data_IF_634003612857
#
_entry.id   IF_634003612857
#
_cell.length_a   1.000
_cell.length_b   1.000
_cell.length_c   1.000
_cell.angle_alpha   90.00
_cell.angle_beta   90.00
_cell.angle_gamma   90.00
#
_symmetry.space_group_name_H-M   'P 1'
#
loop_
_entity.id
_entity.type
_entity.pdbx_description
1 polymer ?
#
# COMPACT_ATOMS: atom_id res chain seq x y z
N UNK A 1 36.05 3.60 -1.69
CA UNK A 1 35.21 2.67 -2.80
C UNK A 1 34.60 3.26 -3.47
N UNK A 2 34.44 3.41 -4.62
CA UNK A 2 33.38 4.39 -5.72
C UNK A 2 32.32 2.53 -6.20
N UNK A 3 31.18 2.74 -6.44
CA UNK A 3 30.35 2.70 -6.97
C UNK A 3 29.68 2.72 -8.20
N UNK A 4 28.89 2.34 -9.27
CA UNK A 4 28.55 2.98 -10.57
C UNK A 4 26.55 3.31 -9.83
N UNK A 5 26.63 2.45 -8.89
CA UNK A 5 25.05 2.92 -8.13
C UNK A 5 24.92 2.80 -7.05
N UNK A 6 24.25 3.76 -6.06
CA UNK A 6 24.14 3.63 -4.61
C UNK A 6 22.33 3.95 -4.85
N UNK A 7 21.62 2.83 -4.18
CA UNK A 7 20.09 2.68 -3.52
C UNK A 7 20.15 3.19 -2.36
N UNK A 8 19.44 4.19 -2.16
CA UNK A 8 18.86 4.35 -0.80
C UNK A 8 17.30 3.51 -0.55
N UNK A 9 17.38 2.42 0.47
CA UNK A 9 16.35 1.90 0.58
C UNK A 9 16.39 0.56 0.03
N UNK A 10 16.18 -0.77 0.72
CA UNK A 10 16.02 -1.66 0.54
C UNK A 10 14.73 -2.25 0.88
N UNK A 11 13.51 -1.33 0.14
CA UNK A 11 11.85 -1.67 0.07
C UNK A 11 11.95 -2.66 -1.96
N UNK A 12 10.96 -2.86 -1.91
CA UNK A 12 10.45 -3.25 -3.28
C UNK A 12 10.97 -2.49 -4.65
N UNK A 13 10.89 -1.19 -4.67
CA UNK A 13 11.28 -0.61 -5.68
C UNK A 13 13.06 -0.83 -5.52
N UNK A 14 13.55 -0.39 -4.64
CA UNK A 14 15.41 -0.42 -4.34
C UNK A 14 15.78 -1.69 -5.07
N UNK A 15 15.16 -2.84 -3.98
CA UNK A 15 15.86 -4.70 -4.77
C UNK A 15 15.35 -4.60 -5.68
N UNK A 16 14.37 -4.26 -7.24
CA UNK A 16 14.28 -4.56 -8.27
C UNK A 16 15.04 -3.86 -8.95
N UNK A 17 15.14 -2.77 -8.66
CA UNK A 17 16.24 -1.93 -8.96
C UNK A 17 18.04 -2.28 -9.17
N UNK A 18 18.06 -3.01 -8.03
CA UNK A 18 19.46 -3.30 -7.45
C UNK A 18 19.25 -4.51 -7.87
N UNK A 19 18.65 -5.77 -8.35
CA UNK A 19 18.46 -6.72 -9.00
C UNK A 19 19.07 -6.99 -10.48
N UNK A 20 18.01 -5.60 -11.55
CA UNK A 20 18.20 -5.62 -12.88
C UNK A 20 19.98 -4.76 -12.97
N UNK A 21 19.89 -4.01 -12.15
CA UNK A 21 21.50 -3.56 -12.39
C UNK A 21 22.70 -4.08 -12.30
N UNK A 22 22.47 -5.09 -11.50
CA UNK A 22 23.44 -5.99 -10.43
C UNK A 22 23.61 -6.75 -11.64
N UNK A 23 22.14 -7.75 -12.28
CA UNK A 23 22.06 -8.62 -13.23
C UNK A 23 22.78 -7.97 -14.81
N UNK A 24 23.17 -7.06 -14.58
CA UNK A 24 23.27 -5.81 -15.91
C UNK A 24 25.23 -5.44 -15.97
N UNK A 25 25.75 -6.52 -14.69
CA UNK A 25 27.44 -5.88 -14.41
C UNK A 25 27.47 -5.08 -13.86
N UNK A 26 26.79 -3.97 -13.45
CA UNK A 26 26.85 -2.92 -12.44
C UNK A 26 27.56 -3.25 -11.32
N UNK A 27 28.33 -2.48 -10.53
CA UNK A 27 28.72 -2.34 -9.20
C UNK A 27 27.35 -1.47 -7.69
N UNK A 28 26.90 -2.03 -7.82
CA UNK A 28 25.66 -1.68 -7.20
C UNK A 28 25.97 -2.07 -5.48
N UNK A 29 25.55 -1.03 -4.62
CA UNK A 29 25.43 -0.92 -2.98
C UNK A 29 23.71 -0.57 -2.93
N UNK A 30 23.66 -1.10 -2.09
CA UNK A 30 21.78 -0.76 -1.63
C UNK A 30 22.44 -0.80 -0.27
N UNK A 31 21.91 0.60 0.67
CA UNK A 31 22.01 0.96 2.06
C UNK A 31 20.53 0.95 2.49
N UNK A 32 20.53 0.79 3.52
CA UNK A 32 19.12 -0.13 4.16
C UNK A 32 19.13 0.52 5.78
N UNK A 33 18.13 1.58 6.23
CA UNK A 33 18.41 1.55 8.25
C UNK A 33 17.80 0.39 9.10
N UNK A 34 17.33 -0.17 8.54
CA UNK A 34 16.71 -1.36 9.10
C UNK A 34 17.75 -2.49 9.22
N UNK A 35 17.29 -3.12 10.50
CA UNK A 35 18.19 -4.53 10.76
C UNK A 35 18.54 -5.14 9.72
N UNK A 36 17.26 -5.54 8.82
CA UNK A 36 17.42 -6.48 7.58
C UNK A 36 16.81 -5.58 6.61
N UNK A 37 16.54 -5.91 4.95
CA UNK A 37 15.60 -5.59 4.24
C UNK A 37 14.25 -5.83 4.90
N UNK A 38 13.15 -5.59 4.66
CA UNK A 38 12.03 -5.96 4.86
C UNK A 38 11.43 -5.43 6.52
N UNK A 39 12.32 -5.50 6.82
CA UNK A 39 12.43 -5.36 8.63
C UNK A 39 11.45 -3.90 9.46
N UNK A 40 11.12 -3.37 8.58
CA UNK A 40 10.04 -2.09 8.61
C UNK A 40 8.53 -2.13 7.88
N UNK A 41 8.47 -3.50 7.05
CA UNK A 41 7.80 -3.37 5.88
C UNK A 41 6.50 -4.34 6.37
N UNK A 42 5.99 -3.54 7.96
CA UNK A 42 4.71 -4.06 8.78
C UNK A 42 3.48 -4.08 7.62
N UNK A 43 3.32 -3.36 7.07
CA UNK A 43 2.47 -3.33 6.29
C UNK A 43 2.42 -4.16 5.00
N UNK A 44 1.40 -3.81 4.20
CA UNK A 44 0.98 -5.05 3.12
C UNK A 44 0.64 -6.10 3.57
N UNK A 45 0.09 -7.44 2.62
CA UNK A 45 -0.29 -8.62 2.63
C UNK A 45 -0.86 -8.84 1.03
N UNK A 46 -1.38 -8.16 0.53
CA UNK A 46 -1.78 -8.06 -0.86
C UNK A 46 -0.83 -7.57 -1.78
N UNK A 47 -0.28 -8.62 -2.75
CA UNK A 47 0.32 -7.97 -3.97
C UNK A 47 -0.30 -8.60 -5.36
N UNK A 48 -0.51 -7.43 -6.76
CA UNK A 48 -0.96 -8.07 -7.33
C UNK A 48 0.35 -8.83 -8.26
N UNK A 49 -0.64 -9.65 -9.18
CA UNK A 49 0.31 -10.08 -10.25
C UNK A 49 0.52 -9.92 -11.21
N UNK A 50 -0.48 -9.24 -11.71
CA UNK A 50 -0.37 -8.68 -13.36
C UNK A 50 0.84 -8.31 -14.17
N UNK A 51 1.48 -6.86 -13.10
CA UNK A 51 2.56 -6.03 -14.00
C UNK A 51 3.74 -6.76 -12.98
N UNK A 52 3.96 -7.57 -11.62
CA UNK A 52 5.04 -8.42 -11.71
C UNK A 52 5.19 -9.48 -12.50
N UNK A 53 4.47 -10.00 -13.27
CA UNK A 53 4.61 -11.18 -14.21
C UNK A 53 5.63 -10.08 -15.46
N UNK A 54 5.42 -9.01 -15.36
CA UNK A 54 6.15 -8.33 -16.43
C UNK A 54 7.29 -7.68 -15.92
N UNK A 55 7.46 -7.18 -14.75
CA UNK A 55 8.49 -6.89 -14.25
C UNK A 55 9.26 -7.44 -13.49
N UNK A 56 9.07 -8.73 -12.48
CA UNK A 56 10.07 -9.49 -11.92
C UNK A 56 9.00 -10.37 -12.06
N UNK A 57 9.40 -10.90 -13.16
CA UNK A 57 8.60 -13.26 -13.47
C UNK A 57 9.42 -13.81 -12.66
N UNK A 58 10.48 -13.64 -12.14
CA UNK A 58 10.99 -14.63 -11.26
C UNK A 58 10.09 -14.66 -10.04
N UNK A 59 9.15 -14.21 -9.57
CA UNK A 59 8.39 -13.81 -8.43
C UNK A 59 7.23 -15.64 -8.50
N UNK A 60 6.91 -16.21 -9.76
CA UNK A 60 6.07 -17.14 -9.81
C UNK A 60 7.28 -18.53 -9.35
N UNK A 61 8.15 -18.57 -9.97
CA UNK A 61 9.02 -19.62 -9.46
C UNK A 61 8.97 -20.20 -8.32
N UNK A 62 9.55 -19.15 -7.36
CA UNK A 62 10.06 -19.10 -5.69
C UNK A 62 9.59 -18.44 -4.64
N UNK A 63 8.76 -17.13 -4.94
CA UNK A 63 8.53 -16.08 -4.18
C UNK A 63 7.85 -16.67 -3.21
N UNK A 64 8.10 -16.41 -2.21
CA UNK A 64 7.00 -16.31 -0.63
C UNK A 64 5.42 -16.16 -0.67
N UNK A 65 4.79 -17.07 -2.06
CA UNK A 65 3.22 -16.81 -1.65
C UNK A 65 2.74 -17.46 -0.79
N UNK A 66 1.49 -16.79 -0.03
CA UNK A 66 0.95 -18.14 1.33
C UNK A 66 -0.32 -18.41 0.59
N UNK A 67 -1.17 -17.29 0.20
CA UNK A 67 -2.47 -17.79 -0.58
C UNK A 67 -2.47 -16.82 -2.05
N UNK A 68 -3.46 -17.47 -2.75
CA UNK A 68 -3.94 -16.71 -3.70
C UNK A 68 -5.13 -16.41 -3.50
N UNK A 69 -5.09 -14.69 -4.00
CA UNK A 69 -6.72 -14.22 -3.58
C UNK A 69 -7.87 -14.37 -4.37
N UNK A 70 -9.10 -15.20 -4.05
CA UNK A 70 -10.18 -15.47 -4.80
C UNK A 70 -11.32 -14.94 -4.03
N UNK A 71 -11.49 -14.79 -3.25
CA UNK A 71 -12.53 -14.06 -2.39
C UNK A 71 -11.93 -12.57 -1.77
N UNK A 72 -13.07 -11.67 -2.39
CA UNK A 72 -13.23 -10.05 -2.13
C UNK A 72 -14.45 -9.38 -0.98
N UNK A 73 -13.89 -9.33 0.02
CA UNK A 73 -15.26 -8.75 0.80
C UNK A 73 -15.36 -7.75 0.82
N UNK A 74 -16.13 -6.73 1.22
CA UNK A 74 -16.48 -5.40 1.34
C UNK A 74 -17.40 -5.55 2.32
N UNK A 75 -17.28 -4.81 3.58
CA UNK A 75 -17.92 -4.89 4.46
C UNK A 75 -18.31 -3.58 4.95
N UNK A 76 -19.32 -2.86 5.71
CA UNK A 76 -20.26 -1.82 6.49
C UNK A 76 -20.96 -1.86 7.44
N UNK A 77 -19.77 -1.47 8.53
CA UNK A 77 -19.23 -1.73 9.56
C UNK A 77 -20.18 -0.18 10.54
N UNK A 78 -21.36 -0.71 11.32
CA UNK A 78 -21.66 -0.19 12.57
C UNK A 78 -21.30 -0.45 13.80
N UNK A 79 -21.56 -0.12 15.13
CA UNK A 79 -21.15 -0.60 16.47
C UNK A 79 -21.97 -2.01 16.44
N UNK A 80 -23.41 -2.38 15.69
CA UNK A 80 -24.26 -3.23 16.36
C UNK A 80 -24.37 -3.83 14.91
N UNK A 81 -24.08 -3.69 13.46
CA UNK A 81 -24.32 -4.48 12.57
C UNK A 81 -23.22 -4.41 11.94
N UNK A 82 -23.46 -5.51 10.65
CA UNK A 82 -22.68 -5.59 9.67
C UNK A 82 -23.43 -5.73 8.10
N UNK A 83 -22.95 -5.28 7.37
CA UNK A 83 -23.40 -5.65 5.40
C UNK A 83 -21.90 -5.56 4.59
N UNK A 84 -21.91 -7.46 4.24
CA UNK A 84 -20.96 -7.50 3.85
C UNK A 84 -21.43 -8.20 2.10
N UNK A 85 -20.63 -7.45 1.58
CA UNK A 85 -20.93 -8.24 -0.34
C UNK A 85 -19.30 -8.76 -0.24
N UNK A 86 -19.79 -10.32 -0.74
CA UNK A 86 -18.69 -10.58 -1.23
C UNK A 86 -18.51 -10.89 -2.71
N UNK A 87 -17.44 -10.95 -3.34
CA UNK A 87 -17.34 -11.48 -4.90
C UNK A 87 -16.04 -12.71 -4.80
N UNK A 88 -16.68 -14.21 -5.51
CA UNK A 88 -16.05 -15.33 -5.51
C UNK A 88 -15.15 -15.61 -6.77
N UNK A 89 -13.98 -15.63 -7.07
CA UNK A 89 -13.46 -15.89 -8.39
C UNK A 89 -13.36 -17.50 -8.87
N UNK A 90 -14.52 -18.03 -9.23
CA UNK A 90 -14.36 -19.02 -9.41
C UNK A 90 -13.67 -19.99 -9.79
N UNK A 91 -13.10 -19.45 -11.12
CA UNK A 91 -11.66 -20.34 -11.83
C UNK A 91 -10.27 -19.68 -11.12
N UNK A 92 -9.42 -20.91 -11.02
CA UNK A 92 -8.42 -20.63 -10.90
C UNK A 92 -7.15 -19.93 -10.94
N UNK A 93 -7.74 -18.11 -11.38
CA UNK A 93 -7.05 -17.47 -11.82
C UNK A 93 -6.18 -16.88 -10.54
N UNK A 94 -4.46 -16.49 -10.64
CA UNK A 94 -3.16 -16.27 -10.14
C UNK A 94 -3.29 -14.75 -10.15
N UNK A 95 -4.51 -13.91 -9.86
CA UNK A 95 -4.14 -12.43 -10.27
C UNK A 95 -3.61 -11.45 -8.92
N UNK A 96 -4.09 -11.82 -7.85
CA UNK A 96 -3.17 -11.22 -6.59
C UNK A 96 -2.83 -12.34 -5.65
N UNK A 97 -2.24 -12.58 -4.85
CA UNK A 97 -2.01 -12.92 -3.69
C UNK A 97 -1.62 -12.32 -2.36
N UNK A 98 -1.70 -12.78 -1.14
CA UNK A 98 -1.10 -12.46 0.39
C UNK A 98 -0.04 -13.01 0.62
N UNK A 99 1.09 -11.94 1.51
CA UNK A 99 1.77 -12.81 1.75
C UNK A 99 2.73 -11.71 3.15
N UNK A 100 3.02 -12.03 3.96
CA UNK A 100 4.10 -11.12 4.93
C UNK A 100 5.14 -10.36 4.59
N UNK A 101 4.77 -9.18 4.03
CA UNK A 101 5.56 -8.49 3.30
C UNK A 101 6.88 -8.33 3.48
N UNK A 102 7.29 -8.36 4.78
CA UNK A 102 9.14 -9.06 5.07
C UNK A 102 9.72 -9.93 4.61
N UNK A 103 8.31 -11.03 4.09
CA UNK A 103 9.07 -12.30 3.20
C UNK A 103 9.47 -12.13 1.97
N UNK A 104 8.37 -11.58 1.47
CA UNK A 104 8.64 -11.12 0.02
C UNK A 104 10.13 -9.87 -0.28
N UNK A 105 9.79 -8.85 0.88
CA UNK A 105 11.34 -8.26 0.60
C UNK A 105 12.62 -8.64 1.12
N UNK A 106 12.73 -9.67 1.81
CA UNK A 106 13.50 -10.68 1.97
C UNK A 106 13.76 -11.51 0.90
N UNK A 107 13.23 -12.29 0.34
CA UNK A 107 13.59 -13.10 -1.07
C UNK A 107 13.73 -12.26 -2.54
N UNK A 108 13.11 -10.55 -2.36
CA UNK A 108 13.81 -9.67 -3.23
C UNK A 108 15.10 -9.55 -3.44
N UNK A 109 15.56 -9.36 -1.47
CA UNK A 109 17.22 -8.63 -1.43
C UNK A 109 18.37 -10.11 -1.54
N UNK A 110 17.76 -11.67 -1.48
CA UNK A 110 18.43 -12.69 -1.69
C UNK A 110 18.20 -12.67 -3.08
N UNK A 111 17.31 -12.09 -4.08
CA UNK A 111 17.32 -11.85 -5.19
C UNK A 111 18.08 -11.37 -5.94
N UNK A 112 18.21 -9.85 -5.73
CA UNK A 112 19.13 -8.68 -5.79
C UNK A 112 20.70 -9.24 -5.82
N UNK A 113 21.02 -9.95 -4.21
CA UNK A 113 22.46 -10.70 -3.73
C UNK A 113 23.03 -11.39 -4.53
N UNK A 114 22.20 -12.62 -5.64
CA UNK A 114 22.32 -13.54 -6.10
C UNK A 114 23.16 -12.69 -7.04
N UNK A 115 22.38 -11.85 -7.84
CA UNK A 115 23.09 -11.20 -8.85
C UNK A 115 24.33 -10.38 -8.55
N UNK A 116 24.74 -10.09 -7.55
CA UNK A 116 26.01 -9.67 -7.13
C UNK A 116 25.77 -8.19 -6.60
N UNK A 117 24.63 -7.88 -6.27
CA UNK A 117 24.01 -6.65 -5.22
C UNK A 117 25.15 -6.51 -4.16
N UNK A 118 25.71 -5.56 -3.61
CA UNK A 118 25.74 -5.43 -1.92
C UNK A 118 24.61 -4.76 -0.95
N UNK A 119 24.56 -5.69 -0.07
CA UNK A 119 23.26 -5.26 0.65
C UNK A 119 23.69 -4.44 2.14
N UNK A 120 23.96 -3.23 2.49
CA UNK A 120 24.33 -3.03 3.90
C UNK A 120 22.95 -2.42 4.80
N UNK A 121 22.98 -3.05 5.75
CA UNK A 121 21.87 -2.97 6.71
C UNK A 121 22.34 -2.40 7.47
N UNK A 122 21.91 -1.46 8.60
CA UNK A 122 21.68 -0.31 10.02
C UNK A 122 22.48 0.99 9.31
N UNK A 123 22.47 1.36 8.20
CA UNK A 123 22.98 2.32 7.55
C UNK A 123 22.22 3.66 7.39
N UNK A 124 22.12 4.44 7.93
CA UNK A 124 20.89 5.53 7.70
C UNK A 124 21.54 6.61 6.73
N UNK A 125 21.26 6.62 5.74
CA UNK A 125 21.81 8.05 4.61
C UNK A 125 21.13 9.40 5.12
N UNK A 126 21.82 10.37 5.61
CA UNK A 126 21.43 11.70 5.99
C UNK A 126 21.44 12.67 4.82
N UNK A 127 21.99 12.58 3.96
CA UNK A 127 22.06 13.76 2.36
C UNK A 127 22.47 13.04 1.39
N UNK A 128 22.32 13.32 0.37
CA UNK A 128 22.52 13.59 -1.05
C UNK A 128 24.44 14.39 -1.29
N UNK A 129 25.10 13.82 -1.28
CA UNK A 129 26.29 14.31 -2.28
C UNK A 129 26.21 15.27 -3.63
N UNK A 130 26.68 16.58 -3.35
CA UNK A 130 26.79 17.02 -4.30
C UNK A 130 28.07 17.75 -5.06
N UNK A 131 28.20 18.07 -6.38
CA UNK A 131 29.58 18.18 -6.69
C UNK A 131 28.90 19.87 -6.82
N UNK A 132 30.11 21.10 -7.31
CA UNK A 132 30.61 22.34 -7.29
C UNK A 132 29.36 22.89 -8.53
N UNK A 133 28.97 21.75 -9.63
CA UNK A 133 27.94 21.90 -10.45
C UNK A 133 26.35 21.83 -10.02
N UNK A 134 26.43 21.24 -8.55
CA UNK A 134 25.21 20.27 -8.12
C UNK A 134 24.32 19.20 -8.35
N UNK A 135 25.43 18.82 -9.39
CA UNK A 135 25.11 17.25 -9.74
C UNK A 135 25.12 16.48 -8.64
N UNK A 136 24.37 15.28 -8.07
CA UNK A 136 24.50 14.45 -7.09
C UNK A 136 25.57 13.24 -7.96
N UNK A 137 26.89 13.07 -6.56
CA UNK A 137 27.72 12.55 -6.55
C UNK A 137 27.97 11.46 -5.65
N UNK A 138 26.53 10.92 -5.20
CA UNK A 138 27.12 10.21 -3.85
C UNK A 138 25.88 10.57 -3.01
N UNK A 139 26.34 9.52 -1.83
CA UNK A 139 25.61 9.83 -0.74
C UNK A 139 25.79 10.09 0.93
N UNK A 140 26.00 10.54 1.82
CA UNK A 140 26.72 10.81 3.32
C UNK A 140 25.55 9.66 4.09
N UNK A 141 26.50 9.34 5.29
CA UNK A 141 26.10 8.28 6.53
C UNK A 141 26.68 8.90 7.29
N UNK A 142 26.53 9.90 8.61
CA UNK A 142 27.54 10.16 9.15
C UNK A 142 28.39 11.20 8.88
N UNK A 143 30.40 10.08 8.77
CA UNK A 143 31.12 11.24 8.64
C UNK A 143 31.31 10.76 7.24
N UNK A 144 31.00 9.79 6.88
CA UNK A 144 31.38 8.47 5.33
C UNK A 144 30.78 9.13 4.53
N UNK A 145 31.04 9.17 3.56
CA UNK A 145 30.78 9.35 2.06
C UNK A 145 31.34 8.57 1.35
N UNK A 146 29.67 7.89 0.39
CA UNK A 146 30.54 6.96 -0.32
C UNK A 146 29.21 7.58 -1.67
N UNK A 147 30.67 7.67 -2.71
CA UNK A 147 30.59 7.95 -3.86
C UNK A 147 29.74 7.33 -5.31
N UNK A 148 29.04 7.58 -5.92
CA UNK A 148 28.10 6.79 -7.31
C UNK A 148 28.16 7.86 -8.28
N UNK A 149 28.05 7.04 -9.55
CA UNK A 149 27.84 7.76 -10.94
C UNK A 149 26.07 7.93 -10.74
N UNK A 150 25.56 6.95 -10.36
CA UNK A 150 23.83 7.20 -9.96
C UNK A 150 23.87 7.18 -8.50
N UNK A 151 22.69 7.78 -7.91
CA UNK A 151 22.08 7.25 -6.98
C UNK A 151 20.47 7.01 -7.09
N UNK A 152 19.94 6.10 -6.89
CA UNK A 152 18.63 5.97 -6.61
C UNK A 152 18.12 6.35 -5.27
N UNK A 153 16.64 7.12 -4.97
CA UNK A 153 16.58 7.44 -4.17
C UNK A 153 15.02 6.18 -3.85
N UNK A 154 15.42 5.39 -3.38
CA UNK A 154 13.87 4.23 -2.88
C UNK A 154 13.42 4.45 -1.16
N UNK A 155 13.97 5.62 -0.48
CA UNK A 155 13.71 5.68 0.85
C UNK A 155 12.31 5.69 1.54
N UNK A 156 10.83 5.42 0.25
CA UNK A 156 9.70 5.18 1.10
C UNK A 156 8.80 6.43 0.84
N UNK A 157 8.00 6.27 1.60
CA UNK A 157 6.86 7.43 1.93
C UNK A 157 7.64 8.88 2.58
N UNK A 158 8.61 8.45 3.56
CA UNK A 158 9.17 9.71 4.49
C UNK A 158 9.72 10.84 3.95
N UNK A 159 10.76 10.66 2.40
CA UNK A 159 11.11 11.66 1.45
C UNK A 159 12.15 12.50 1.85
N UNK A 160 12.80 11.90 3.23
CA UNK A 160 13.83 12.97 3.91
C UNK A 160 14.71 13.34 3.71
N UNK A 161 15.42 12.91 2.33
CA UNK A 161 16.45 13.04 1.56
C UNK A 161 16.25 14.19 0.52
N UNK A 162 14.85 13.74 0.15
CA UNK A 162 14.30 15.22 -1.12
C UNK A 162 14.35 16.07 -0.37
N UNK A 163 13.48 16.08 0.70
CA UNK A 163 13.26 17.26 1.98
C UNK A 163 14.33 18.04 1.96
N UNK A 164 15.32 17.29 2.75
CA UNK A 164 16.55 18.24 2.62
C UNK A 164 17.32 18.60 1.45
N UNK A 165 17.44 17.46 0.22
CA UNK A 165 17.67 18.38 -0.87
C UNK A 165 16.99 19.43 -1.56
N UNK A 166 16.18 20.04 -1.09
CA UNK A 166 14.87 21.05 -2.03
C UNK A 166 14.42 20.67 -2.94
N UNK A 167 14.15 19.06 -2.81
CA UNK A 167 13.85 18.63 -4.48
C UNK A 167 12.36 18.44 -4.35
N UNK A 168 11.28 17.87 -2.71
CA UNK A 168 10.23 18.27 -2.05
C UNK A 168 10.34 18.83 -1.01
N UNK A 169 8.74 19.29 -0.76
CA UNK A 169 8.22 19.78 -0.07
C UNK A 169 8.30 19.14 1.25
N UNK A 170 8.38 19.56 2.48
CA UNK A 170 7.81 18.83 3.79
C UNK A 170 7.03 18.30 3.58
N UNK A 171 6.49 17.02 4.33
CA UNK A 171 5.61 15.49 3.61
C UNK A 171 4.37 16.29 4.63
N UNK A 172 2.70 16.67 3.88
CA UNK A 172 1.94 17.61 4.55
C UNK A 172 1.16 16.36 4.93
N UNK A 173 0.70 16.73 6.17
CA UNK A 173 -0.61 15.44 6.77
C UNK A 173 -1.99 14.64 5.98
N UNK A 174 -2.30 15.86 5.03
CA UNK A 174 -2.84 15.22 4.14
C UNK A 174 -2.72 14.70 2.47
N UNK A 175 -1.31 14.44 2.47
CA UNK A 175 -1.01 13.25 1.92
C UNK A 175 -0.80 11.73 2.33
N UNK A 176 -0.78 11.75 3.09
CA UNK A 176 -0.52 10.01 3.78
C UNK A 176 -1.96 10.08 4.94
N UNK A 177 -1.77 8.56 5.38
CA UNK A 177 -2.27 8.01 6.28
C UNK A 177 -1.56 6.99 7.30
N UNK A 178 -1.61 6.83 8.03
CA UNK A 178 -1.01 6.03 9.06
C UNK A 178 -1.83 4.53 9.23
N UNK A 179 -1.45 3.57 9.77
CA UNK A 179 -2.22 2.64 9.80
C UNK A 179 -1.61 1.71 10.73
N UNK A 180 -2.14 0.94 11.43
CA UNK A 180 -1.70 -0.49 12.69
C UNK A 180 -2.74 -1.21 11.75
N UNK A 181 -1.69 -2.82 12.30
CA UNK A 181 -1.88 -3.67 12.08
C UNK A 181 -1.28 -4.65 13.20
N UNK A 182 -2.49 -5.55 13.57
CA UNK A 182 -2.11 -7.19 14.65
C UNK A 182 -1.68 -8.07 13.37
N UNK A 183 -1.09 -9.13 13.54
CA UNK A 183 -1.06 -10.77 13.07
C UNK A 183 -1.61 -11.49 13.83
N UNK A 184 -2.68 -12.31 13.59
CA UNK A 184 -2.94 -13.56 14.76
C UNK A 184 -3.32 -14.30 14.06
N UNK A 185 -1.77 -15.16 14.85
CA UNK A 185 -1.75 -16.83 14.45
C UNK A 185 -2.87 -17.72 14.64
N UNK A 186 -3.52 -18.67 14.22
CA UNK A 186 -4.03 -19.57 14.66
C UNK A 186 -3.06 -20.72 14.79
N UNK A 187 -3.75 -21.71 15.89
CA UNK A 187 -3.18 -23.03 15.82
C UNK A 187 -2.66 -23.84 14.49
N UNK A 188 -3.27 -23.84 13.82
CA UNK A 188 -3.94 -24.59 12.47
C UNK A 188 -4.51 -23.56 11.49
N UNK A 189 -4.15 -23.76 10.59
CA UNK A 189 -4.75 -23.18 9.42
C UNK A 189 -6.15 -23.37 9.32
N UNK A 190 -6.50 -24.84 9.02
CA UNK A 190 -8.01 -25.48 9.15
C UNK A 190 -8.78 -24.55 9.86
N UNK A 191 -8.57 -24.33 11.49
CA UNK A 191 -9.24 -23.48 11.88
C UNK A 191 -9.41 -21.71 11.36
N UNK A 192 -8.30 -21.17 10.63
CA UNK A 192 -8.62 -20.46 9.96
C UNK A 192 -9.66 -19.77 9.10
N UNK A 193 -9.27 -21.22 8.23
CA UNK A 193 -10.54 -21.45 6.90
C UNK A 193 -11.78 -21.56 7.24
N UNK A 194 -12.20 -22.37 8.21
CA UNK A 194 -13.30 -22.55 8.71
C UNK A 194 -14.28 -21.46 8.93
N UNK A 195 -13.57 -20.81 10.07
CA UNK A 195 -13.82 -19.26 10.37
C UNK A 195 -14.66 -18.61 9.32
N UNK A 196 -13.57 -18.31 8.23
CA UNK A 196 -13.85 -17.19 6.94
C UNK A 196 -14.31 -18.18 6.16
N UNK A 197 -14.94 -19.71 6.10
CA UNK A 197 -15.37 -19.85 5.03
C UNK A 197 -14.48 -20.04 3.76
N UNK A 198 -13.48 -20.56 3.92
CA UNK A 198 -12.50 -20.50 2.87
C UNK A 198 -12.27 -22.14 2.59
N UNK A 199 -12.22 -22.36 1.37
CA UNK A 199 -11.47 -23.71 0.83
C UNK A 199 -9.81 -23.65 1.23
N UNK A 200 -9.04 -24.71 0.90
CA UNK A 200 -7.76 -25.23 1.66
C UNK A 200 -6.86 -24.31 0.50
N UNK A 201 -6.09 -23.64 1.01
CA UNK A 201 -5.01 -22.21 0.56
C UNK A 201 -5.87 -21.09 -0.21
N UNK A 202 -6.95 -21.07 -0.13
CA UNK A 202 -8.13 -19.82 -0.38
C UNK A 202 -7.61 -18.52 0.11
N UNK A 203 -7.25 -17.69 -0.50
CA UNK A 203 -6.81 -16.37 0.06
C UNK A 203 -8.33 -15.14 0.09
N UNK A 204 -8.20 -14.71 0.90
CA UNK A 204 -8.98 -13.79 1.30
C UNK A 204 -8.72 -12.30 1.78
N UNK A 205 -9.14 -11.39 0.68
CA UNK A 205 -8.87 -10.23 0.68
C UNK A 205 -10.27 -9.09 1.15
N UNK A 206 -10.31 -8.79 2.49
CA UNK A 206 -11.34 -8.02 3.42
C UNK A 206 -11.35 -6.52 3.70
N UNK A 207 -11.85 -5.88 3.20
CA UNK A 207 -12.05 -4.40 3.26
C UNK A 207 -12.91 -3.93 4.15
N UNK A 208 -13.16 -3.36 4.91
CA UNK A 208 -13.98 -2.87 6.26
C UNK A 208 -14.28 -1.35 6.20
N UNK A 209 -15.27 -0.68 6.08
CA UNK A 209 -15.57 0.84 6.47
C UNK A 209 -16.22 1.14 7.42
N UNK A 210 -16.42 2.01 8.18
CA UNK A 210 -17.24 2.75 8.72
C UNK A 210 -16.81 2.63 10.61
N UNK A 211 -17.13 1.85 11.38
CA UNK A 211 -16.80 1.32 12.79
C UNK A 211 -15.50 1.42 12.87
N UNK A 212 -14.62 1.13 12.11
CA UNK A 212 -12.86 0.95 11.96
C UNK A 212 -12.59 1.54 12.44
N UNK A 213 -12.71 3.18 11.68
CA UNK A 213 -12.01 4.60 11.40
C UNK A 213 -12.88 5.59 12.28
N UNK A 214 -14.34 5.18 12.92
CA UNK A 214 -15.32 6.29 13.23
C UNK A 214 -15.72 7.11 12.49
N UNK A 215 -16.12 6.33 11.67
CA UNK A 215 -16.77 6.59 10.04
C UNK A 215 -15.89 8.09 9.83
N UNK A 216 -14.72 8.13 10.21
CA UNK A 216 -13.46 8.83 9.07
C UNK A 216 -13.17 7.99 8.13
N UNK A 217 -12.21 8.88 7.03
CA UNK A 217 -11.89 8.84 6.00
C UNK A 217 -10.90 7.62 6.14
N UNK A 218 -10.60 6.29 5.53
CA UNK A 218 -9.90 5.27 6.01
C UNK A 218 -10.82 4.05 6.15
N UNK A 219 -9.85 2.99 7.21
CA UNK A 219 -10.65 1.52 6.86
C UNK A 219 -10.27 0.85 7.64
N UNK A 220 -10.80 -0.44 7.54
CA UNK A 220 -9.79 -1.84 7.97
C UNK A 220 -9.57 -2.51 7.03
N UNK A 221 -8.54 -3.60 7.60
CA UNK A 221 -8.19 -4.55 6.16
C UNK A 221 -8.38 -5.86 7.19
N UNK A 222 -8.53 -7.05 6.25
CA UNK A 222 -8.34 -7.89 6.73
C UNK A 222 -7.66 -8.91 5.71
N UNK A 223 -6.52 -9.58 5.75
CA UNK A 223 -5.96 -10.61 4.58
C UNK A 223 -5.45 -12.18 5.16
N UNK A 224 -5.76 -12.88 4.42
CA UNK A 224 -5.19 -14.20 5.45
C UNK A 224 -3.84 -15.01 4.85
N UNK A 225 -3.04 -14.77 5.79
CA UNK A 225 -1.82 -15.52 5.57
C UNK A 225 -1.74 -17.10 5.40
N UNK A 226 -0.97 -18.02 5.86
CA UNK A 226 -0.65 -19.46 5.43
C UNK A 226 -1.82 -20.09 7.21
N UNK A 227 -1.25 -19.59 8.30
CA UNK A 227 -1.83 -19.92 9.14
C UNK A 227 -2.25 -18.53 10.65
N UNK A 228 -2.35 -17.18 9.41
CA UNK A 228 -2.51 -16.35 10.47
C UNK A 228 -3.63 -15.31 9.68
N UNK A 229 -3.53 -13.98 10.21
CA UNK A 229 -4.35 -13.64 9.60
C UNK A 229 -4.00 -11.73 10.03
N UNK A 230 -3.60 -10.60 9.03
CA UNK A 230 -3.03 -9.81 9.15
C UNK A 230 -4.79 -8.89 9.30
N UNK A 231 -4.74 -8.42 10.33
CA UNK A 231 -6.23 -7.11 10.98
C UNK A 231 -5.73 -6.23 10.72
N UNK A 232 -5.65 -5.05 10.06
CA UNK A 232 -5.57 -4.13 10.09
C UNK A 232 -6.14 -2.51 9.92
N UNK A 233 -6.45 -1.18 10.74
CA UNK A 233 -6.98 -0.36 10.40
C UNK A 233 -6.11 0.93 9.60
N UNK A 234 -6.48 1.62 8.96
CA UNK A 234 -5.79 3.08 7.91
C UNK A 234 -6.50 4.32 8.26
N UNK A 235 -5.83 5.06 8.64
CA UNK A 235 -6.58 6.71 9.25
C UNK A 235 -5.58 7.79 8.28
N UNK A 236 -6.48 8.49 7.59
CA UNK A 236 -6.14 9.51 6.87
C UNK A 236 -5.40 10.55 7.72
N UNK A 237 -4.67 11.40 8.04
CA UNK A 237 -3.54 12.07 9.20
C UNK A 237 -4.49 12.99 9.09
N UNK A 238 -5.14 13.64 7.71
CA UNK A 238 -6.01 15.19 7.39
C UNK A 238 -6.73 15.03 8.67
N UNK A 239 -7.62 13.90 9.35
CA UNK A 239 -8.92 14.45 10.01
C UNK A 239 -8.22 13.43 11.39
N UNK A 240 -7.23 13.25 11.87
CA UNK A 240 -6.86 12.08 12.50
C UNK A 240 -7.27 12.81 14.05
N UNK A 241 -7.35 14.57 14.10
CA UNK A 241 -7.38 15.05 15.33
C UNK A 241 -8.96 14.75 15.85
N UNK A 242 -10.18 14.30 14.57
CA UNK A 242 -11.60 14.00 15.32
C UNK A 242 -11.57 12.52 15.61
N UNK A 243 -10.50 11.71 16.05
CA UNK A 243 -10.49 10.18 16.24
C UNK A 243 -10.80 10.33 17.73
N UNK A 244 -11.91 9.69 18.42
CA UNK A 244 -11.62 9.66 19.76
C UNK A 244 -11.04 8.45 20.07
N UNK A 245 -11.12 7.76 19.67
CA UNK A 245 -9.80 6.14 19.95
C UNK A 245 -8.33 6.71 19.19
N UNK A 246 -7.03 6.77 20.48
CA UNK A 246 -5.98 6.56 19.74
C UNK A 246 -5.74 5.62 18.18
N UNK A 247 -5.00 5.81 17.23
CA UNK A 247 -4.41 5.51 16.04
C UNK A 247 -4.16 3.99 16.27
N UNK A 248 -3.11 3.99 17.65
CA UNK A 248 -2.87 2.82 17.84
C UNK A 248 -4.06 1.42 18.83
N UNK A 249 -4.87 2.29 19.04
CA UNK A 249 -6.13 1.05 19.52
C UNK A 249 -6.73 1.15 18.76
N UNK A 250 -6.81 1.76 17.69
CA UNK A 250 -8.10 1.41 17.06
C UNK A 250 -8.12 0.24 16.12
N UNK A 251 -6.95 -0.87 16.10
CA UNK A 251 -6.70 -2.35 15.43
C UNK A 251 -7.49 -3.24 16.57
N UNK A 252 -7.13 -3.17 17.83
CA UNK A 252 -7.98 -3.63 18.97
C UNK A 252 -9.74 -3.20 19.02
N UNK A 253 -9.94 -2.18 18.84
CA UNK A 253 -10.78 -2.17 19.06
C UNK A 253 -11.80 -2.81 17.40
N UNK A 254 -11.39 -2.99 16.77
CA UNK A 254 -11.62 -3.64 15.56
C UNK A 254 -12.03 -5.03 15.85
N UNK A 255 -11.05 -5.49 16.57
CA UNK A 255 -10.89 -6.99 17.11
C UNK A 255 -11.63 -7.39 18.01
N UNK A 256 -12.24 -6.55 18.72
CA UNK A 256 -13.16 -6.63 19.96
C UNK A 256 -14.53 -6.45 19.60
N UNK A 257 -14.91 -6.12 17.84
CA UNK A 257 -16.06 -5.32 17.24
C UNK A 257 -16.68 -7.22 17.30
N UNK A 258 -17.97 -7.19 17.55
CA UNK A 258 -18.69 -8.59 18.22
C UNK A 258 -19.28 -9.17 16.77
N UNK A 259 -18.78 -8.84 15.20
CA UNK A 259 -18.93 -9.17 13.93
C UNK A 259 -17.41 -9.81 13.83
N UNK A 260 -16.52 -9.12 14.53
CA UNK A 260 -15.04 -9.56 13.97
C UNK A 260 -14.53 -10.80 14.96
N UNK A 261 -14.76 -10.50 16.46
CA UNK A 261 -14.32 -11.39 17.78
C UNK A 261 -14.23 -12.80 17.39
N UNK A 262 -15.21 -13.51 17.03
CA UNK A 262 -15.69 -14.89 16.81
C UNK A 262 -14.74 -15.29 15.63
N UNK A 263 -14.76 -14.42 14.60
CA UNK A 263 -13.16 -14.70 13.94
C UNK A 263 -12.09 -14.87 14.23
N UNK A 264 -11.50 -14.27 15.12
CA UNK A 264 -10.33 -13.96 15.55
C UNK A 264 -10.04 -15.20 17.12
N UNK A 265 -11.04 -15.22 17.73
CA UNK A 265 -10.95 -16.50 19.09
C UNK A 265 -10.31 -17.29 19.07
N UNK A 266 -8.83 -17.11 20.06
CA UNK A 266 -8.10 -18.02 20.32
C UNK A 266 -6.93 -17.87 19.65
N UNK A 267 -7.27 -17.12 18.88
CA UNK A 267 -5.65 -16.77 17.64
C UNK A 267 -4.61 -15.87 18.68
N UNK A 268 -3.36 -15.77 18.60
CA UNK A 268 -2.60 -15.23 19.03
C UNK A 268 -1.79 -14.25 18.52
N UNK A 269 -1.49 -13.08 18.91
CA UNK A 269 -1.00 -12.32 18.72
C UNK A 269 0.15 -12.11 18.50
N UNK A 270 0.96 -12.02 17.30
CA UNK A 270 2.23 -12.62 16.67
C UNK A 270 2.91 -11.33 16.25
N UNK A 271 2.09 -10.33 15.85
CA UNK A 271 3.08 -8.77 15.53
C UNK A 271 2.21 -7.93 15.73
N UNK A 272 2.50 -6.64 16.23
CA UNK A 272 1.90 -5.53 16.17
C UNK A 272 2.94 -4.23 15.76
N UNK A 273 2.40 -3.62 14.90
CA UNK A 273 3.24 -2.51 14.34
C UNK A 273 2.30 -1.29 13.42
N UNK A 274 2.95 -0.50 13.25
CA UNK A 274 2.13 1.06 12.41
C UNK A 274 2.94 1.86 11.18
N UNK A 275 2.84 1.97 10.37
CA UNK A 275 3.21 2.83 9.31
C UNK A 275 2.48 3.45 8.82
N UNK A 276 3.50 4.77 8.37
CA UNK A 276 2.80 5.72 7.03
C UNK A 276 2.67 5.15 5.49
N UNK A 277 1.48 5.30 5.14
CA UNK A 277 1.74 5.43 3.76
C UNK A 277 1.06 6.38 2.86
N UNK A 278 1.64 6.38 1.72
CA UNK A 278 1.00 7.72 1.02
C UNK A 278 -0.15 7.23 0.62
N UNK A 279 -1.11 8.84 0.21
CA UNK A 279 -2.66 8.37 -0.12
C UNK A 279 -2.98 9.07 -1.41
N UNK A 280 -2.26 9.78 -1.85
CA UNK A 280 -2.42 11.44 -2.85
C UNK A 280 -2.21 11.03 -4.39
N UNK A 281 -1.36 9.46 -4.49
CA UNK A 281 -1.16 9.13 -5.48
C UNK A 281 -0.11 10.05 -6.46
N UNK A 282 -0.83 10.53 -7.81
CA UNK A 282 0.30 11.40 -8.49
C UNK A 282 0.22 12.94 -7.77
N UNK A 283 -0.88 13.28 -6.80
CA UNK A 283 -0.49 14.94 -6.40
C UNK A 283 0.20 14.81 -5.38
N UNK A 284 1.00 13.91 -5.04
CA UNK A 284 2.28 13.85 -3.99
C UNK A 284 3.48 13.65 -5.03
N UNK A 285 3.42 13.08 -5.82
CA UNK A 285 4.69 13.33 -6.88
C UNK A 285 5.84 14.37 -7.04
N UNK A 286 6.91 14.45 -6.64
CA UNK A 286 7.47 15.14 -7.16
C UNK A 286 7.60 15.77 -8.46
N UNK A 287 7.89 17.04 -9.03
CA UNK A 287 7.78 18.30 -10.08
C UNK A 287 8.55 17.21 -11.02
N UNK A 288 9.48 16.00 -11.06
CA UNK A 288 10.27 15.59 -11.46
C UNK A 288 11.09 14.46 -11.24
N UNK A 289 10.96 13.09 -11.76
CA UNK A 289 11.24 12.05 -11.34
C UNK A 289 12.84 11.61 -10.92
N UNK A 290 13.39 12.38 -11.86
CA UNK A 290 15.12 12.38 -12.28
C UNK A 290 15.77 13.94 -11.94
N UNK A 291 17.02 14.23 -11.93
CA UNK A 291 18.02 14.87 -11.77
C UNK A 291 18.69 14.36 -11.61
N UNK A 292 20.31 15.32 -12.24
CA UNK A 292 21.85 15.44 -12.50
C UNK A 292 22.04 14.07 -11.32
N UNK A 293 22.38 12.87 -12.02
CA UNK A 293 23.36 11.86 -11.15
C UNK A 293 22.12 10.98 -10.27
N UNK A 294 20.77 11.55 -9.96
CA UNK A 294 19.30 10.77 -9.57
C UNK A 294 18.45 10.23 -10.27
N UNK A 295 17.63 9.50 -9.22
CA UNK A 295 16.15 8.78 -9.98
C UNK A 295 15.51 8.25 -8.48
N UNK A 296 14.34 8.80 -8.76
CA UNK A 296 12.99 8.79 -7.68
C UNK A 296 12.24 7.53 -7.75
N UNK A 297 11.97 6.54 -7.38
CA UNK A 297 11.19 5.49 -7.19
C UNK A 297 10.43 4.85 -6.12
N UNK A 298 9.31 4.04 -6.36
CA UNK A 298 8.64 4.19 -5.42
C UNK A 298 7.52 5.01 -5.06
N UNK A 299 7.18 4.66 -3.21
CA UNK A 299 6.59 5.88 -2.53
C UNK A 299 7.05 7.01 -2.23
N UNK A 300 8.47 6.95 -2.56
CA UNK A 300 9.22 8.45 -2.34
C UNK A 300 8.88 9.48 -3.64
N UNK A 301 8.64 8.64 -4.86
CA UNK A 301 8.25 9.21 -6.03
C UNK A 301 6.64 9.35 -6.18
N UNK A 302 5.86 9.04 -4.91
CA UNK A 302 4.42 9.33 -4.95
C UNK A 302 3.79 7.92 -5.81
N UNK A 303 4.41 6.71 -5.96
CA UNK A 303 3.87 5.75 -6.84
C UNK A 303 2.77 4.85 -5.55
N UNK A 304 1.88 4.93 -5.18
CA UNK A 304 0.58 4.10 -4.95
C UNK A 304 -0.31 4.55 -5.25
N UNK A 305 -1.08 3.97 -5.72
CA UNK A 305 -2.76 3.60 -6.40
C UNK A 305 -3.84 3.42 -4.95
N UNK A 306 -4.40 4.50 -4.93
CA UNK A 306 -5.31 4.38 -3.79
C UNK A 306 -6.89 4.55 -4.55
N UNK A 307 -7.68 3.79 -4.40
CA UNK A 307 -8.86 3.90 -4.81
C UNK A 307 -10.05 3.15 -4.02
N UNK A 308 -9.95 3.40 -2.88
CA UNK A 308 -10.58 3.00 -1.44
C UNK A 308 -10.37 1.45 -1.01
N UNK A 309 -11.02 1.21 -1.75
CA UNK A 309 -11.46 -0.78 -1.37
C UNK A 309 -9.76 -1.22 -2.10
N UNK A 310 -9.04 -0.94 -3.08
CA UNK A 310 -8.12 -1.01 -3.67
C UNK A 310 -7.06 -0.14 -3.05
N UNK A 311 -5.77 -0.94 -2.66
CA UNK A 311 -4.62 -0.54 -2.39
C UNK A 311 -3.52 -0.64 -3.04
N UNK A 312 -2.79 -0.37 -4.08
CA UNK A 312 -1.42 -0.89 -4.93
C UNK A 312 -0.18 -0.15 -4.70
N UNK A 313 0.94 -0.21 -4.29
CA UNK A 313 1.86 -0.13 -3.84
C UNK A 313 2.83 -0.64 -4.31
N UNK A 314 3.13 -2.15 -3.99
CA UNK A 314 4.09 -3.50 -4.56
C UNK A 314 4.55 -3.13 -5.76
N UNK A 315 3.59 -3.46 -7.09
CA UNK A 315 3.68 -3.45 -8.59
C UNK A 315 4.10 -2.16 -8.88
N UNK A 316 4.06 -0.90 -8.26
CA UNK A 316 4.58 -0.22 -8.61
C UNK A 316 5.58 0.23 -8.42
N UNK A 317 6.01 0.07 -6.77
CA UNK A 317 7.47 0.25 -6.41
C UNK A 317 8.53 -0.71 -7.45
N UNK A 318 7.82 -1.94 -7.69
CA UNK A 318 9.02 -3.05 -8.55
C UNK A 318 9.08 -2.26 -10.02
N UNK A 319 7.99 -1.76 -10.80
CA UNK A 319 7.75 -1.42 -12.13
C UNK A 319 8.57 -0.50 -11.60
N UNK A 320 8.52 0.48 -11.12
CA UNK A 320 9.28 1.97 -10.75
C UNK A 320 10.92 1.84 -10.96
N UNK A 321 11.49 0.25 -10.37
CA UNK A 321 12.91 0.48 -9.55
C UNK A 321 13.27 -0.29 -11.02
N UNK A 322 12.24 -1.22 -12.20
CA UNK A 322 12.79 -1.85 -13.21
C UNK A 322 13.29 -0.84 -14.40
N UNK A 323 12.38 0.01 -14.28
CA UNK A 323 12.34 0.73 -15.15
C UNK A 323 13.30 2.07 -15.17
N UNK A 324 13.84 2.53 -13.66
CA UNK A 324 14.74 3.22 -13.34
C UNK A 324 16.33 2.06 -13.79
N UNK A 325 16.14 1.02 -13.49
CA UNK A 325 17.47 0.39 -14.20
C UNK A 325 17.90 0.55 -15.39
N UNK A 326 16.83 0.08 -16.33
CA UNK A 326 16.83 0.12 -17.61
C UNK A 326 17.38 1.88 -18.25
N UNK A 327 16.26 2.82 -17.73
CA UNK A 327 16.96 4.23 -17.56
C UNK A 327 18.42 4.63 -17.47
N UNK A 328 18.77 3.68 -16.37
CA UNK A 328 20.59 4.02 -16.59
C UNK A 328 21.10 3.12 -17.01
N UNK A 329 21.06 1.91 -17.88
CA UNK A 329 21.64 1.09 -19.23
C UNK A 329 21.64 1.70 -19.75
N UNK A 330 20.47 2.95 -20.38
CA UNK A 330 20.32 3.45 -21.43
C UNK A 330 21.14 4.46 -21.36
N UNK A 331 21.21 5.36 -20.38
CA UNK A 331 21.83 6.67 -20.47
C UNK A 331 23.45 6.88 -20.47
N UNK A 332 23.50 7.84 -21.70
CA UNK A 332 25.10 7.96 -22.11
C UNK A 332 26.18 8.22 -21.00
N UNK A 333 25.17 9.21 -20.06
CA UNK A 333 25.83 9.85 -18.71
C UNK A 333 24.64 10.06 -17.79
N UNK A 334 25.40 10.51 -16.71
CA UNK A 334 24.04 10.60 -15.30
C UNK A 334 23.82 12.00 -15.46
N UNK A 335 23.58 12.40 -16.37
CA UNK A 335 22.59 13.74 -16.49
C UNK A 335 21.60 13.70 -16.96
N UNK A 336 20.80 14.98 -16.20
CA UNK A 336 19.02 14.81 -16.37
C UNK A 336 18.60 14.46 -17.77
N UNK A 337 19.14 15.39 -18.45
CA UNK A 337 19.26 15.41 -19.97
C UNK A 337 18.96 13.81 -20.52
N UNK A 338 19.85 12.63 -20.18
CA UNK A 338 20.13 11.39 -20.43
C UNK A 338 19.00 10.45 -18.98
N UNK A 339 19.45 11.05 -18.47
CA UNK A 339 17.95 10.51 -17.33
C UNK A 339 16.66 10.61 -17.52
N UNK A 340 16.35 11.56 -18.38
CA UNK A 340 14.74 11.98 -18.74
C UNK A 340 14.18 10.79 -19.68
N UNK A 341 14.84 9.59 -19.94
CA UNK A 341 14.57 8.49 -20.51
C UNK A 341 13.65 7.98 -19.16
N UNK A 342 13.88 8.09 -18.07
CA UNK A 342 12.98 7.80 -17.10
C UNK A 342 11.70 7.88 -17.21
N UNK A 343 11.63 9.04 -17.15
CA UNK A 343 10.04 9.66 -16.87
C UNK A 343 9.50 9.12 -18.68
N UNK A 344 9.72 9.03 -19.59
CA UNK A 344 9.19 8.63 -20.47
C UNK A 344 8.91 7.34 -20.95
N UNK A 345 9.64 6.02 -19.80
CA UNK A 345 9.71 5.06 -19.70
C UNK A 345 8.25 4.89 -18.22
N UNK A 346 8.44 5.71 -17.69
CA UNK A 346 6.89 5.86 -16.68
C UNK A 346 5.65 6.19 -17.19
N UNK A 347 5.87 7.26 -18.02
CA UNK A 347 4.44 7.43 -19.07
C UNK A 347 4.28 6.49 -19.95
N UNK A 348 5.04 5.41 -20.94
CA UNK A 348 4.98 4.33 -21.28
C UNK A 348 4.46 3.19 -20.91
N UNK A 349 4.67 3.07 -19.50
CA UNK A 349 4.39 2.19 -18.83
C UNK A 349 2.42 2.17 -18.12
N UNK A 350 1.89 1.61 -17.15
CA UNK A 350 0.86 1.39 -16.63
C UNK A 350 1.09 2.45 -15.22
N UNK A 351 2.20 3.18 -15.08
CA UNK A 351 2.38 3.67 -13.48
C UNK A 351 1.98 5.06 -13.67
N UNK A 352 2.09 5.82 -14.95
CA UNK A 352 1.57 7.87 -14.64
C UNK A 352 0.38 7.06 -15.41
N UNK A 353 -0.09 6.70 -16.33
CA UNK A 353 -1.10 6.54 -17.14
C UNK A 353 -2.78 6.26 -15.92
N UNK A 354 -2.30 5.15 -15.18
CA UNK A 354 -2.95 5.01 -14.39
C UNK A 354 -3.07 6.01 -12.76
N UNK A 355 -2.23 6.54 -12.63
CA UNK A 355 -1.81 7.86 -11.42
C UNK A 355 -3.24 8.85 -12.26
N UNK A 356 -2.71 9.18 -13.16
CA UNK A 356 -3.51 10.08 -13.66
C UNK A 356 -4.65 10.06 -13.46
N UNK A 357 -5.07 8.70 -14.29
CA UNK A 357 -6.43 8.40 -14.14
C UNK A 357 -7.29 8.48 -12.64
N UNK A 358 -6.58 8.58 -12.14
CA UNK A 358 -7.47 8.27 -11.03
C UNK A 358 -6.80 9.50 -9.35
N UNK A 359 -6.43 10.92 -10.50
CA UNK A 359 -5.52 11.74 -9.43
C UNK A 359 -6.88 12.35 -8.52
N UNK A 360 -8.21 12.24 -9.05
CA UNK A 360 -9.05 13.04 -8.32
C UNK A 360 -9.56 11.98 -6.73
N UNK A 361 -9.31 10.86 -6.68
CA UNK A 361 -9.69 9.77 -6.07
C UNK A 361 -9.40 10.21 -4.05
N UNK A 362 -8.16 10.81 -4.08
CA UNK A 362 -7.68 10.96 -2.68
C UNK A 362 -8.80 12.49 -2.73
N UNK A 363 -9.34 13.42 -3.13
CA UNK A 363 -10.02 13.99 -2.50
C UNK A 363 -11.55 13.93 -2.19
N UNK A 364 -12.24 12.60 -3.27
CA UNK A 364 -13.41 11.71 -3.30
C UNK A 364 -13.24 10.78 -1.89
N UNK A 365 -12.37 10.21 -1.77
CA UNK A 365 -11.68 9.69 -0.12
C UNK A 365 -11.80 10.33 0.85
N UNK A 366 -11.35 11.11 0.66
CA UNK A 366 -11.27 12.51 1.77
C UNK A 366 -12.88 13.04 2.23
N UNK A 367 -13.58 12.56 2.10
CA UNK A 367 -15.09 13.12 2.19
C UNK A 367 -15.26 12.00 3.11
N UNK A 368 -15.76 12.56 4.32
CA UNK A 368 -16.23 11.91 5.44
C UNK A 368 -17.70 12.17 5.22
N UNK A 369 -18.67 12.73 4.70
CA UNK A 369 -20.17 12.32 4.32
C UNK A 369 -19.84 11.20 3.99
N UNK A 370 -18.98 10.40 2.57
CA UNK A 370 -18.91 9.49 2.21
C UNK A 370 -18.98 7.89 2.67
N UNK A 371 -17.97 8.02 4.12
CA UNK A 371 -17.77 7.02 4.70
C UNK A 371 -19.14 6.94 5.93
N UNK A 372 -19.28 7.58 6.38
CA UNK A 372 -20.52 7.47 7.45
C UNK A 372 -21.26 7.59 6.80
N UNK A 373 -22.33 8.25 5.84
CA UNK A 373 -23.53 8.31 5.37
C UNK A 373 -23.56 7.13 4.56
N UNK A 374 -22.89 6.58 3.48
CA UNK A 374 -23.51 5.44 2.97
C UNK A 374 -22.93 4.30 3.88
N UNK A 375 -22.10 4.12 4.84
CA UNK A 375 -22.17 2.97 5.73
C UNK A 375 -23.37 2.97 6.48
N UNK A 376 -23.85 4.07 7.56
CA UNK A 376 -25.34 4.64 8.30
C UNK A 376 -25.98 3.70 7.70
N UNK A 377 -26.46 4.27 6.36
CA UNK A 377 -27.38 4.50 5.81
C UNK A 377 -27.71 3.06 4.95
N UNK A 378 -26.74 2.60 4.59
CA UNK A 378 -26.73 0.83 4.10
C UNK A 378 -27.23 -0.09 4.81
N UNK A 379 -26.44 -0.30 6.45
CA UNK A 379 -26.37 -1.20 7.22
C UNK A 379 -27.91 -1.25 7.32
N UNK A 380 -28.91 0.26 7.44
CA UNK A 380 -29.83 0.26 8.14
C UNK A 380 -30.92 0.05 7.30
N UNK A 381 -30.90 0.24 6.16
CA UNK A 381 -31.84 0.00 5.27
C UNK A 381 -31.36 -1.70 4.98
N UNK A 382 -30.49 -2.16 4.95
CA UNK A 382 -30.44 -3.90 5.10
C UNK A 382 -31.02 -4.24 5.67
N UNK A 383 -30.89 -3.79 7.53
CA UNK A 383 -31.59 -3.88 8.79
C UNK A 383 -32.91 -4.35 8.68
N UNK A 384 -33.53 -2.97 7.83
CA UNK A 384 -34.64 -3.01 8.23
C UNK A 384 -35.67 -3.66 6.96
N UNK A 385 -35.01 -4.14 6.48
CA UNK A 385 -35.38 -5.30 4.77
C UNK A 385 -35.45 -6.68 5.17
N UNK A 386 -34.76 -6.66 6.15
CA UNK A 386 -34.88 -8.65 6.78
C UNK A 386 -35.13 -8.71 8.03
N UNK A 387 -35.32 -7.84 8.75
CA UNK A 387 -35.98 -7.84 9.85
C UNK A 387 -37.30 -7.33 9.86
N UNK A 388 -38.11 -8.46 10.21
CA UNK A 388 -39.40 -8.58 9.83
C UNK A 388 -39.95 -8.66 11.54
N UNK A 389 -40.89 -7.75 11.43
CA UNK A 389 -41.69 -7.18 12.74
C UNK A 389 -43.16 -7.65 12.10
N UNK A 390 -43.85 -6.67 13.19
CA UNK A 390 -45.33 -6.91 12.87
C UNK A 390 -45.81 -6.44 11.24
N UNK A 391 -44.84 -5.42 10.73
CA UNK A 391 -45.32 -4.65 9.31
C UNK A 391 -43.99 -5.90 8.33
N UNK A 392 -44.50 -6.26 7.44
CA UNK A 392 -43.59 -6.35 6.32
C UNK A 392 -43.41 -5.49 5.86
N UNK A 393 -41.69 -4.83 5.38
CA UNK A 393 -41.83 -4.00 4.92
C UNK A 393 -41.20 -4.35 3.30
N UNK A 394 -42.20 -3.09 2.06
CA UNK A 394 -41.25 -3.69 0.79
C UNK A 394 -40.07 -2.59 1.24
N UNK A 395 -39.23 -3.14 0.15
CA UNK A 395 -37.56 -2.60 0.03
C UNK A 395 -37.76 -0.95 -0.30
N UNK A 396 -38.72 -0.44 -0.94
CA UNK A 396 -38.98 0.89 -0.70
C UNK A 396 -39.47 1.84 1.00
N UNK A 397 -40.05 0.84 1.34
CA UNK A 397 -40.21 1.29 2.78
C UNK A 397 -39.13 0.84 3.84
N UNK A 398 -38.46 0.19 3.76
CA UNK A 398 -37.46 -0.18 3.95
C UNK A 398 -35.99 0.90 4.03
N UNK A 399 -35.55 1.36 3.00
CA UNK A 399 -34.98 2.75 1.80
C UNK A 399 -35.65 3.96 2.74
N UNK A 400 -37.12 3.88 2.42
CA UNK A 400 -37.05 5.52 3.25
C UNK A 400 -37.28 5.71 4.39
N UNK A 401 -37.65 4.52 5.54
CA UNK A 401 -37.46 4.73 6.72
C UNK A 401 -35.63 4.32 7.42
N UNK A 402 -35.17 3.86 6.85
CA UNK A 402 -33.70 3.98 6.83
C UNK A 402 -32.94 5.61 6.36
N UNK A 403 -33.78 6.00 5.13
CA UNK A 403 -33.52 7.56 5.14
C UNK A 403 -33.65 8.35 6.32
N UNK A 404 -35.08 7.96 6.94
CA UNK A 404 -35.68 9.06 8.29
C UNK A 404 -34.72 8.61 9.78
N UNK A 405 -34.77 7.45 10.01
CA UNK A 405 -33.81 7.20 11.03
C UNK A 405 -32.24 7.58 10.91
N UNK A 406 -31.51 7.10 9.79
CA UNK A 406 -30.22 8.04 9.95
C UNK A 406 -30.05 9.28 9.50
N UNK A 407 -31.47 10.19 9.42
CA UNK A 407 -31.34 11.89 8.52
C UNK A 407 -30.37 11.82 7.53
N UNK A 408 -30.37 10.73 6.54
CA UNK A 408 -29.14 11.16 5.28
C UNK A 408 -30.17 10.91 3.98
N UNK A 409 -30.41 12.11 3.43
CA UNK A 409 -30.87 12.28 1.78
C UNK A 409 -30.65 11.02 0.76
N UNK A 410 -31.73 10.56 0.19
CA UNK A 410 -31.41 9.71 -0.58
C UNK A 410 -30.65 10.68 -2.48
N UNK A 411 -31.22 12.13 -2.25
CA UNK A 411 -30.50 12.52 -3.27
C UNK A 411 -29.22 13.16 -2.98
N UNK A 412 -28.91 12.72 -1.68
CA UNK A 412 -26.97 13.16 -1.72
C UNK A 412 -26.33 11.95 -1.84
N UNK A 413 -26.89 10.49 -1.31
CA UNK A 413 -26.28 9.67 -1.52
C UNK A 413 -26.34 9.21 -2.99
N UNK A 414 -27.32 9.37 -3.79
CA UNK A 414 -27.12 9.17 -5.35
C UNK A 414 -26.12 10.23 -5.64
N UNK A 415 -25.95 11.33 -5.25
CA UNK A 415 -24.95 11.93 -6.16
C UNK A 415 -23.56 11.98 -5.36
N UNK A 416 -23.83 11.36 -4.20
CA UNK A 416 -21.89 10.71 -3.64
C UNK A 416 -22.11 9.38 -4.79
N UNK A 417 -23.02 8.15 -5.08
CA UNK A 417 -22.60 7.46 -5.94
C UNK A 417 -22.38 7.72 -7.20
N UNK A 418 -22.59 8.51 -8.04
CA UNK A 418 -22.41 9.29 -9.26
C UNK A 418 -20.93 9.38 -9.20
N UNK A 419 -20.90 10.35 -7.73
CA UNK A 419 -19.21 11.01 -7.85
C UNK A 419 -18.17 9.67 -7.88
N UNK A 420 -18.72 8.57 -7.61
CA UNK A 420 -17.75 7.89 -6.83
C UNK A 420 -17.58 6.97 -8.32
N UNK A 421 -18.79 6.37 -9.08
CA UNK A 421 -18.80 5.47 -10.21
C UNK A 421 -17.66 6.71 -11.26
N UNK A 422 -17.96 8.07 -10.80
CA UNK A 422 -16.85 9.18 -12.28
C UNK A 422 -15.56 8.91 -11.89
N UNK A 423 -15.25 8.94 -10.52
CA UNK A 423 -13.77 8.92 -10.23
C UNK A 423 -13.04 7.88 -9.78
N UNK A 424 -13.49 6.39 -9.47
CA UNK A 424 -12.66 5.52 -8.65
C UNK A 424 -13.50 4.23 -9.89
#
# INVERSE_FOLDING_TARGET
MKFDVVIVGAGPAGLAAAYKLASAGFKVVVLERGREPGAKELYGGRIYAYWLDRYLPEFRKDAPVDRWVRRERVSFLTEDKALTVETVVVEKERTSFVVPLVSFVSWMAKLAQNAGAKIVTEITVDRLVKDEKGKIVGVQSGPDVLQADYVIDAEGVNRLLLERAGIVKKLEPELVAVGVKEVLKFENKKTLEERLGLDEDEGLAWALAGYPTEYLPGGGFIYTYKDALALGVVVYLRNWEKLKTPVYDLVEKLRLHPYIAPLVKGASLQEYGGHMTPVAGINMSPPRFYHDGLLIVGDAAGFLLHTGVLIRGVDFAVASGVLAAEAIKEARSPSAEDLAVYEKKLRGSFILPQLEKFRNADRLLSDESLFRDLVLFSTEAAYRYFNIDENHRTLFEAVHEASKKTRISLVKLMINMIKMVRNL
#
